data_IF_035079728836
#
_entry.id   IF_035079728836
#
_cell.length_a   1.000
_cell.length_b   1.000
_cell.length_c   1.000
_cell.angle_alpha   90.00
_cell.angle_beta   90.00
_cell.angle_gamma   90.00
#
_symmetry.space_group_name_H-M   'P 1'
#
loop_
_entity.id
_entity.type
_entity.pdbx_description
1 polymer ?
#
# COMPACT_ATOMS: atom_id res chain seq x y z
N UNK A 1 -32.98 -13.46 -19.42
CA UNK A 1 -32.32 -13.81 -18.41
C UNK A 1 -30.84 -13.29 -18.48
N UNK A 2 -29.92 -12.68 -19.75
CA UNK A 2 -28.39 -12.39 -19.57
C UNK A 2 -28.77 -11.14 -18.81
N UNK A 3 -29.71 -9.67 -19.41
CA UNK A 3 -29.75 -9.08 -18.33
C UNK A 3 -29.98 -8.86 -16.79
N UNK A 4 -30.28 -10.21 -16.59
CA UNK A 4 -30.70 -10.15 -14.98
C UNK A 4 -29.17 -10.90 -14.49
N UNK A 5 -28.60 -11.99 -15.40
CA UNK A 5 -27.43 -12.27 -14.77
C UNK A 5 -25.83 -10.66 -15.03
N UNK A 6 -26.28 -9.88 -15.61
CA UNK A 6 -25.21 -8.71 -15.86
C UNK A 6 -25.43 -7.88 -14.66
N UNK A 7 -26.60 -7.95 -14.55
CA UNK A 7 -27.44 -7.02 -13.67
C UNK A 7 -26.85 -7.22 -11.71
N UNK A 8 -26.27 -8.31 -11.89
CA UNK A 8 -26.02 -9.64 -10.89
C UNK A 8 -24.78 -9.16 -10.29
N UNK A 9 -23.99 -9.25 -11.24
CA UNK A 9 -22.11 -9.32 -11.45
C UNK A 9 -21.99 -7.65 -11.42
N UNK A 10 -22.38 -6.92 -12.13
CA UNK A 10 -22.67 -5.58 -12.13
C UNK A 10 -22.65 -4.80 -9.85
N UNK A 11 -23.61 -5.59 -9.78
CA UNK A 11 -24.05 -5.04 -8.67
C UNK A 11 -23.40 -5.69 -7.18
N UNK A 12 -22.68 -7.03 -7.56
CA UNK A 12 -21.54 -7.56 -6.52
C UNK A 12 -20.48 -6.53 -6.21
N UNK A 13 -20.36 -5.95 -7.95
CA UNK A 13 -19.29 -5.07 -7.21
C UNK A 13 -18.89 -4.50 -5.98
N UNK A 14 -20.23 -3.92 -5.68
CA UNK A 14 -20.32 -2.84 -4.70
C UNK A 14 -20.92 -3.09 -2.95
N UNK A 15 -20.31 -4.68 -3.03
CA UNK A 15 -19.98 -5.02 -1.34
C UNK A 15 -18.34 -4.80 -0.91
N UNK A 16 -18.59 -3.98 -0.62
CA UNK A 16 -17.79 -3.62 0.48
C UNK A 16 -17.39 -4.49 1.83
N UNK A 17 -16.87 -5.22 1.84
CA UNK A 17 -16.33 -6.20 3.11
C UNK A 17 -15.11 -5.19 4.02
N UNK A 18 -15.46 -5.12 4.72
CA UNK A 18 -14.68 -4.27 6.06
C UNK A 18 -14.08 -5.26 6.81
N UNK A 19 -12.89 -4.96 6.47
CA UNK A 19 -11.92 -5.98 7.38
C UNK A 19 -10.58 -4.76 7.81
N UNK A 20 -10.21 -4.89 8.51
CA UNK A 20 -8.82 -4.02 8.94
C UNK A 20 -8.06 -4.11 7.58
N UNK A 21 -7.53 -3.02 7.54
CA UNK A 21 -6.64 -2.59 6.45
C UNK A 21 -5.04 -3.57 6.75
N UNK A 22 -4.60 -4.21 5.70
CA UNK A 22 -3.40 -4.56 5.13
C UNK A 22 -2.02 -3.84 5.03
N UNK A 23 -0.94 -3.47 5.89
CA UNK A 23 -0.24 -2.79 5.47
C UNK A 23 1.28 -3.55 5.31
N UNK A 24 2.47 -3.02 4.25
CA UNK A 24 3.75 -3.38 5.31
C UNK A 24 4.06 -2.55 6.19
N UNK A 25 4.68 -3.21 7.26
CA UNK A 25 5.29 -2.69 8.10
C UNK A 25 6.67 -2.83 8.53
N UNK A 26 7.83 -1.75 8.55
CA UNK A 26 9.04 -2.28 8.95
C UNK A 26 9.84 -1.38 8.61
N UNK A 27 11.26 -0.99 8.94
CA UNK A 27 12.32 -0.25 9.27
C UNK A 27 13.30 -0.75 8.54
N UNK A 28 13.91 0.37 6.90
CA UNK A 28 15.11 -0.29 6.93
C UNK A 28 16.24 0.03 7.82
N UNK A 29 16.13 0.32 9.08
CA UNK A 29 17.38 0.56 9.89
C UNK A 29 17.50 -0.70 10.24
N UNK A 30 16.98 -1.63 10.60
CA UNK A 30 16.25 -2.89 11.31
C UNK A 30 16.63 -3.86 10.58
N UNK A 31 15.68 -3.78 9.23
CA UNK A 31 15.38 -4.65 8.43
C UNK A 31 15.73 -4.75 6.55
N UNK A 32 17.13 -5.26 6.47
CA UNK A 32 17.91 -4.77 5.42
C UNK A 32 17.18 -5.32 3.79
N UNK A 33 15.74 -5.98 3.98
CA UNK A 33 14.54 -5.87 3.35
C UNK A 33 13.70 -5.77 3.30
N UNK A 34 13.71 -3.82 3.75
CA UNK A 34 12.97 -3.30 3.86
C UNK A 34 13.47 -1.59 2.95
N UNK A 35 14.09 -1.70 1.87
CA UNK A 35 14.66 -0.44 1.44
C UNK A 35 13.62 -0.21 0.25
N UNK A 36 13.44 1.07 -0.41
CA UNK A 36 12.82 1.59 -0.93
C UNK A 36 11.92 0.95 -1.88
N UNK A 37 12.96 0.00 -2.86
CA UNK A 37 12.69 -1.27 -3.09
C UNK A 37 12.94 -2.76 -2.64
N UNK A 38 11.93 -3.84 -2.75
CA UNK A 38 12.23 -4.92 -1.97
C UNK A 38 13.31 -5.64 -2.87
N UNK A 39 14.31 -6.28 -1.68
CA UNK A 39 15.09 -6.77 -1.71
C UNK A 39 14.64 -8.86 -2.44
N UNK A 40 13.74 -9.08 -1.76
CA UNK A 40 12.88 -10.21 -1.71
C UNK A 40 11.56 -10.15 -1.92
N UNK A 41 10.72 -10.92 -2.72
CA UNK A 41 9.63 -11.03 -2.99
C UNK A 41 8.71 -11.47 -2.08
N UNK A 42 8.57 -12.28 -0.83
CA UNK A 42 7.92 -12.58 -0.09
C UNK A 42 7.81 -12.17 1.21
N UNK A 43 7.82 -11.05 1.14
CA UNK A 43 7.20 -9.75 2.16
C UNK A 43 6.04 -9.67 2.15
N UNK A 44 4.85 -9.95 3.05
CA UNK A 44 3.39 -9.74 3.10
C UNK A 44 3.11 -9.06 4.03
N UNK A 45 2.19 -8.17 3.83
CA UNK A 45 1.57 -7.42 4.62
C UNK A 45 0.85 -7.79 5.66
N UNK A 46 0.85 -7.23 6.69
CA UNK A 46 -0.21 -7.77 8.05
C UNK A 46 -1.34 -6.79 8.44
N UNK A 47 -2.18 -7.49 9.08
CA UNK A 47 -3.36 -6.52 9.46
C UNK A 47 -2.97 -5.50 10.65
N UNK A 48 -3.27 -4.48 10.32
CA UNK A 48 -2.93 -3.49 11.34
C UNK A 48 -4.25 -3.41 12.78
N UNK A 49 -4.90 -3.68 12.14
CA UNK A 49 -6.24 -3.41 13.19
C UNK A 49 -6.47 -4.94 14.33
N UNK A 50 -4.82 -5.46 14.69
CA UNK A 50 -4.71 -6.42 15.41
C UNK A 50 -4.46 -6.15 16.91
N UNK A 51 -3.51 -7.02 17.79
CA UNK A 51 -3.55 -6.82 19.10
C UNK A 51 -2.67 -5.50 19.67
N UNK A 52 -1.87 -5.91 18.59
CA UNK A 52 -0.19 -4.84 18.63
C UNK A 52 -0.79 -3.92 17.23
N UNK A 53 -2.02 -3.48 16.81
CA UNK A 53 -1.92 -3.02 15.76
C UNK A 53 -2.47 -1.61 15.96
N UNK A 54 -2.76 -0.97 14.97
CA UNK A 54 -2.81 0.82 15.75
C UNK A 54 -4.60 0.98 15.45
N UNK A 55 -5.14 1.27 16.49
CA UNK A 55 -6.49 1.49 16.48
C UNK A 55 -7.12 2.11 15.14
N UNK A 56 -8.27 2.12 14.31
CA UNK A 56 -9.01 2.48 13.66
C UNK A 56 -7.87 2.66 12.81
N UNK A 57 -6.97 1.70 12.41
CA UNK A 57 -5.88 2.11 10.69
C UNK A 57 -7.06 2.00 9.50
N UNK A 58 -6.46 3.04 8.92
CA UNK A 58 -7.48 3.48 8.09
C UNK A 58 -6.62 3.64 6.29
N UNK A 59 -5.16 3.57 6.96
CA UNK A 59 -3.78 3.99 6.01
C UNK A 59 -2.52 3.12 5.72
N UNK A 60 -2.17 3.16 4.84
CA UNK A 60 -0.66 2.19 5.03
C UNK A 60 -0.18 3.83 4.73
N UNK A 61 1.53 3.66 5.59
CA UNK A 61 2.61 4.74 5.44
C UNK A 61 3.78 4.67 4.74
N UNK A 62 4.11 5.13 3.79
CA UNK A 62 5.81 4.67 3.43
C UNK A 62 6.10 6.17 3.64
N UNK A 63 7.51 6.28 4.53
CA UNK A 63 8.55 7.75 4.46
C UNK A 63 9.91 7.13 3.92
N UNK A 64 10.49 8.34 3.53
CA UNK A 64 11.82 8.22 2.95
C UNK A 64 12.61 8.81 3.34
N UNK A 65 13.29 9.05 4.73
CA UNK A 65 14.12 10.45 4.59
C UNK A 65 15.04 10.19 5.23
N UNK A 66 16.04 11.09 5.93
CA UNK A 66 17.40 10.39 6.73
C UNK A 66 17.19 10.52 8.07
N UNK A 67 17.34 9.26 8.80
CA UNK A 67 17.25 9.28 10.24
C UNK A 67 18.70 8.28 10.57
N UNK A 68 18.97 9.38 11.82
CA UNK A 68 19.89 9.06 12.55
C UNK A 68 21.40 9.28 11.47
N UNK A 69 21.38 9.97 10.32
CA UNK A 69 22.38 9.92 9.49
C UNK A 69 22.31 9.21 8.29
N UNK A 70 21.48 8.35 7.83
CA UNK A 70 21.34 7.43 7.02
C UNK A 70 20.05 7.33 6.25
N UNK A 71 19.71 7.55 4.99
CA UNK A 71 18.96 7.24 4.32
C UNK A 71 18.09 6.04 4.56
N UNK A 72 17.09 5.99 5.27
CA UNK A 72 16.19 5.07 5.50
C UNK A 72 14.61 4.81 4.98
N UNK A 73 13.52 3.54 4.89
CA UNK A 73 12.73 3.98 4.35
C UNK A 73 12.23 3.13 5.48
N UNK A 74 10.84 3.94 6.13
CA UNK A 74 10.24 2.98 7.01
C UNK A 74 8.63 2.96 6.46
N UNK A 75 7.79 2.23 7.00
CA UNK A 75 6.38 1.53 6.59
C UNK A 75 5.79 1.23 7.63
N UNK A 76 4.18 1.64 7.75
CA UNK A 76 3.56 1.51 8.98
C UNK A 76 2.30 1.94 8.62
N UNK A 77 1.29 1.25 9.69
CA UNK A 77 0.31 1.75 9.70
C UNK A 77 -0.03 2.86 10.17
N UNK A 78 -1.68 3.88 9.55
CA UNK A 78 -2.20 4.95 10.57
C UNK A 78 -3.79 4.81 10.68
N UNK A 79 -3.93 5.93 11.03
CA UNK A 79 -5.67 6.04 11.21
C UNK A 79 -5.76 7.31 11.09
N UNK A 80 -4.71 7.83 9.88
CA UNK A 80 -4.48 9.45 9.84
C UNK A 80 -4.13 9.30 8.42
N UNK A 81 -4.80 10.24 7.40
CA UNK A 81 -3.83 10.52 6.12
C UNK A 81 -2.76 11.69 6.70
N UNK A 82 -1.23 11.26 6.21
CA UNK A 82 -0.28 12.18 6.17
C UNK A 82 0.24 12.79 5.00
N UNK A 83 -0.92 12.78 4.24
CA UNK A 83 -0.36 13.44 2.76
C UNK A 83 0.93 12.71 1.96
N UNK A 84 0.56 13.12 0.83
CA UNK A 84 1.45 12.42 -0.32
C UNK A 84 2.35 14.02 -0.17
N UNK A 85 3.22 14.04 -0.26
CA UNK A 85 4.34 15.16 -0.32
C UNK A 85 6.02 14.98 -0.60
N UNK A 86 6.78 14.98 -1.23
CA UNK A 86 8.09 15.77 -1.64
C UNK A 86 8.91 16.25 -1.61
N UNK A 87 9.75 16.19 -0.13
CA UNK A 87 10.25 17.80 -0.34
C UNK A 87 11.76 17.70 -0.02
N UNK A 88 12.96 18.46 -0.88
CA UNK A 88 14.60 18.68 -0.68
C UNK A 88 14.53 19.25 0.67
N UNK A 89 15.43 18.65 1.47
CA UNK A 89 16.12 19.02 2.57
C UNK A 89 17.62 19.40 2.45
N UNK A 90 17.87 20.07 3.01
CA UNK A 90 19.57 20.65 2.91
C UNK A 90 20.54 20.11 4.53
N UNK A 91 20.83 19.41 5.07
CA UNK A 91 21.94 18.99 6.60
C UNK A 91 22.88 20.08 6.12
N UNK A 92 23.29 21.23 7.52
CA UNK A 92 23.95 22.55 7.32
C UNK A 92 25.33 21.32 7.36
N UNK A 93 25.41 19.76 7.79
CA UNK A 93 26.29 19.60 7.64
C UNK A 93 26.81 18.45 6.89
N UNK A 94 26.32 18.32 5.39
CA UNK A 94 26.73 17.85 4.70
C UNK A 94 26.49 18.84 3.54
N UNK A 95 27.30 18.30 2.33
CA UNK A 95 27.42 18.92 1.35
C UNK A 95 26.15 18.79 0.02
N UNK A 96 25.84 17.38 0.26
CA UNK A 96 24.69 16.65 -0.44
C UNK A 96 22.74 17.20 0.05
N UNK A 97 21.98 17.36 -0.97
CA UNK A 97 20.52 17.87 -0.88
C UNK A 97 19.89 15.76 -1.03
N UNK A 98 19.26 15.97 0.17
CA UNK A 98 18.42 14.66 0.50
C UNK A 98 16.80 15.10 -0.08
N UNK A 99 16.17 14.05 0.15
CA UNK A 99 14.56 14.17 -0.34
C UNK A 99 14.02 13.52 1.20
N UNK A 100 12.67 14.21 1.91
CA UNK A 100 11.86 13.26 2.73
C UNK A 100 10.60 13.44 1.49
N UNK A 101 10.00 12.28 1.78
CA UNK A 101 9.06 11.62 0.70
C UNK A 101 8.16 10.95 2.13
N UNK A 102 6.65 11.16 1.87
CA UNK A 102 5.69 10.66 2.57
C UNK A 102 4.92 10.29 1.62
N UNK A 103 4.27 9.04 1.63
CA UNK A 103 3.40 8.79 0.93
C UNK A 103 2.29 7.85 1.74
N UNK A 104 0.87 8.08 1.11
CA UNK A 104 -0.15 7.73 2.34
C UNK A 104 -1.22 7.22 1.27
N UNK A 105 -1.78 6.18 1.30
CA UNK A 105 -2.77 5.15 0.60
C UNK A 105 -3.94 4.46 1.43
N UNK A 106 -4.86 4.07 1.06
CA UNK A 106 -5.82 3.45 1.76
C UNK A 106 -6.22 2.23 1.05
N UNK A 107 -5.71 1.61 0.71
CA UNK A 107 -5.73 0.14 0.20
C UNK A 107 -4.53 -1.14 0.31
N UNK A 108 -5.12 -2.20 0.69
CA UNK A 108 -4.20 -3.27 0.75
C UNK A 108 -3.20 -2.91 -0.13
N UNK A 109 -1.81 -3.49 1.14
CA UNK A 109 -0.59 -3.51 0.28
C UNK A 109 0.02 -2.42 -0.21
N UNK A 110 -0.87 -1.13 -0.38
CA UNK A 110 -0.46 -0.09 -1.10
C UNK A 110 0.83 0.70 -0.67
N UNK A 111 1.52 0.61 0.55
CA UNK A 111 2.77 1.43 0.79
C UNK A 111 3.96 0.25 0.29
N UNK A 112 3.72 -0.88 -0.23
CA UNK A 112 4.87 -1.24 -1.09
C UNK A 112 5.94 -0.98 -2.27
N UNK A 113 7.01 -1.29 -2.20
CA UNK A 113 7.32 -1.21 -3.87
C UNK A 113 5.92 -1.32 -5.03
N UNK A 114 5.89 -0.89 -5.96
CA UNK A 114 5.95 -0.37 -7.20
C UNK A 114 5.87 -1.50 -8.16
N UNK A 115 4.67 -2.68 -7.85
CA UNK A 115 4.45 -3.43 -8.77
C UNK A 115 3.35 -3.73 -9.41
N UNK A 116 2.95 -4.10 -10.97
CA UNK A 116 2.05 -4.36 -11.85
C UNK A 116 1.37 -5.68 -10.77
N UNK A 117 0.61 -5.41 -9.87
CA UNK A 117 -0.08 -6.82 -9.71
C UNK A 117 -1.39 -7.08 -10.69
N UNK A 118 -1.52 -7.49 -11.52
CA UNK A 118 -2.85 -8.18 -12.10
C UNK A 118 -3.44 -9.36 -11.86
N UNK A 119 -4.59 -8.75 -11.20
CA UNK A 119 -5.81 -9.49 -10.31
C UNK A 119 -6.25 -10.71 -11.79
N UNK A 120 -5.64 -12.26 -11.33
CA UNK A 120 -6.34 -13.31 -11.95
C UNK A 120 -8.23 -13.20 -12.25
N UNK A 121 -8.62 -12.47 -10.94
CA UNK A 121 -9.90 -12.46 -10.71
C UNK A 121 -10.50 -11.84 -11.53
N UNK A 122 -9.71 -10.68 -11.61
CA UNK A 122 -10.47 -9.56 -12.40
C UNK A 122 -10.32 -9.83 -13.86
N UNK A 123 -9.19 -10.86 -14.38
CA UNK A 123 -9.43 -11.05 -15.87
C UNK A 123 -10.62 -12.05 -15.90
N UNK A 124 -10.79 -13.24 -14.95
CA UNK A 124 -11.38 -13.77 -15.39
C UNK A 124 -12.77 -13.09 -15.58
N UNK A 125 -13.26 -12.25 -14.29
CA UNK A 125 -14.68 -11.52 -14.42
C UNK A 125 -14.78 -10.53 -15.90
N UNK A 126 -13.82 -9.93 -16.24
CA UNK A 126 -14.35 -9.31 -17.52
C UNK A 126 -14.29 -10.82 -18.42
N UNK A 127 -13.72 -11.73 -18.40
CA UNK A 127 -14.24 -12.92 -19.31
C UNK A 127 -15.62 -13.08 -19.48
N UNK A 128 -15.72 -12.99 -17.95
CA UNK A 128 -17.02 -13.53 -17.96
C UNK A 128 -18.38 -12.63 -17.87
N UNK A 129 -18.19 -11.37 -17.71
CA UNK A 129 -18.87 -10.23 -18.49
C UNK A 129 -19.15 -10.05 -20.25
N UNK A 130 -18.02 -10.40 -21.03
CA UNK A 130 -18.01 -10.62 -22.20
C UNK A 130 -19.07 -11.73 -23.07
N UNK A 131 -18.56 -12.70 -21.95
CA UNK A 131 -19.59 -14.29 -22.57
C UNK A 131 -21.34 -14.04 -21.91
N UNK A 132 -21.63 -13.15 -21.09
CA UNK A 132 -23.22 -13.13 -20.65
C UNK A 132 -23.50 -11.88 -21.10
N UNK A 133 -22.64 -10.87 -21.03
CA UNK A 133 -23.79 -9.45 -21.08
C UNK A 133 -23.22 -8.97 -22.96
N UNK A 134 -22.53 -9.96 -23.71
CA UNK A 134 -22.60 -9.61 -25.16
C UNK A 134 -23.29 -10.69 -25.59
#
# INVERSE_FOLDING_TARGET
>A
MKYLICFIFIFGIFINISNSINCFVCDSKEDEHCPETWTRKDILPIECGGPDGVQDARFCIKTIAVFGGAVATKRFCSSRDMDNQCIEVKYPQDEKMYYSCTYTCSHDGCNGTSHLNISAIFVLFLILIQFFCV
#
